data_IF_205214925399
#
_entry.id   IF_205214925399
#
_cell.length_a   1.000
_cell.length_b   1.000
_cell.length_c   1.000
_cell.angle_alpha   90.00
_cell.angle_beta   90.00
_cell.angle_gamma   90.00
#
_symmetry.space_group_name_H-M   'P 1'
#
loop_
_entity.id
_entity.type
_entity.pdbx_description
1 polymer ?
#
# COMPACT_ATOMS: atom_id res chain seq x y z
N UNK A 1 -41.38 -18.46 -43.78
CA UNK A 1 -40.63 -17.09 -44.55
C UNK A 1 -39.52 -17.14 -44.78
N UNK A 2 -38.15 -17.86 -45.35
CA UNK A 2 -36.80 -17.63 -45.19
C UNK A 2 -36.59 -16.71 -45.50
N UNK A 3 -35.98 -16.05 -44.68
CA UNK A 3 -35.03 -14.68 -44.33
C UNK A 3 -33.68 -15.29 -44.84
N UNK A 4 -33.80 -14.57 -46.08
CA UNK A 4 -32.34 -15.17 -47.05
C UNK A 4 -31.39 -14.15 -46.76
N UNK A 5 -30.50 -14.59 -45.69
CA UNK A 5 -29.06 -13.59 -45.71
C UNK A 5 -28.00 -13.40 -46.41
N UNK A 6 -28.29 -12.58 -47.27
CA UNK A 6 -27.11 -12.46 -48.38
C UNK A 6 -26.15 -12.24 -47.87
N UNK A 7 -25.18 -13.08 -48.14
CA UNK A 7 -23.81 -12.47 -47.88
C UNK A 7 -23.30 -10.73 -48.05
N UNK A 8 -22.93 -10.12 -47.46
CA UNK A 8 -22.51 -9.00 -47.31
C UNK A 8 -21.56 -8.83 -48.47
N UNK A 9 -21.24 -7.65 -49.18
CA UNK A 9 -20.51 -7.44 -49.52
C UNK A 9 -19.30 -6.62 -49.11
N UNK A 10 -17.97 -7.04 -49.67
CA UNK A 10 -16.79 -6.60 -48.26
C UNK A 10 -16.71 -5.22 -48.14
N UNK A 11 -17.15 -4.39 -48.55
CA UNK A 11 -17.33 -2.35 -48.66
C UNK A 11 -18.54 -1.86 -48.02
N UNK A 12 -19.40 -2.25 -47.57
CA UNK A 12 -20.47 -1.93 -47.31
C UNK A 12 -20.59 -1.54 -45.70
N UNK A 13 -20.93 -0.53 -45.03
CA UNK A 13 -20.39 -0.89 -43.36
C UNK A 13 -22.06 -1.15 -42.73
N UNK A 14 -21.39 -2.52 -42.10
CA UNK A 14 -22.26 -3.17 -41.09
C UNK A 14 -23.59 -2.59 -40.24
N UNK A 15 -24.85 -2.83 -40.53
CA UNK A 15 -25.55 -2.14 -39.79
C UNK A 15 -25.49 -2.34 -38.19
N UNK A 16 -25.68 -1.80 -37.37
CA UNK A 16 -25.73 -2.23 -35.85
C UNK A 16 -25.97 -3.69 -35.64
N UNK A 17 -27.42 -4.25 -36.35
CA UNK A 17 -28.23 -5.19 -36.31
C UNK A 17 -27.32 -6.10 -36.71
N UNK A 18 -26.48 -5.80 -38.04
CA UNK A 18 -25.75 -6.90 -38.37
C UNK A 18 -24.49 -7.62 -37.77
N UNK A 19 -24.01 -6.20 -36.99
CA UNK A 19 -22.75 -6.63 -36.61
C UNK A 19 -22.89 -7.48 -35.11
N UNK A 20 -24.05 -7.17 -34.59
CA UNK A 20 -24.27 -7.68 -33.28
C UNK A 20 -24.47 -9.04 -33.60
N UNK A 21 -25.51 -9.38 -34.87
CA UNK A 21 -25.85 -11.03 -34.83
C UNK A 21 -24.66 -11.65 -35.38
N UNK A 22 -24.00 -11.37 -36.12
CA UNK A 22 -22.69 -11.85 -36.72
C UNK A 22 -21.48 -12.07 -35.74
N UNK A 23 -21.22 -11.19 -34.43
CA UNK A 23 -20.81 -11.03 -33.57
C UNK A 23 -21.49 -12.11 -32.39
N UNK A 24 -22.33 -12.05 -32.39
CA UNK A 24 -23.14 -13.55 -31.65
C UNK A 24 -22.56 -15.02 -32.55
N UNK A 25 -22.91 -15.06 -33.50
CA UNK A 25 -22.63 -15.98 -34.56
C UNK A 25 -21.40 -16.49 -34.22
N UNK A 26 -20.50 -15.58 -34.56
CA UNK A 26 -19.04 -16.47 -34.32
C UNK A 26 -18.58 -16.37 -32.86
N UNK A 27 -19.14 -15.93 -31.47
CA UNK A 27 -19.02 -16.80 -30.68
C UNK A 27 -19.71 -17.71 -30.41
N UNK A 28 -21.01 -17.53 -30.83
CA UNK A 28 -21.19 -19.57 -30.53
C UNK A 28 -20.86 -20.27 -31.22
N UNK A 29 -20.37 -20.22 -32.60
CA UNK A 29 -19.39 -21.30 -33.11
C UNK A 29 -18.28 -21.84 -32.86
N UNK A 30 -17.15 -20.73 -32.14
CA UNK A 30 -16.20 -21.37 -31.44
C UNK A 30 -16.04 -20.77 -30.36
N UNK A 31 -17.40 -20.47 -29.15
CA UNK A 31 -17.54 -20.46 -27.82
C UNK A 31 -16.32 -21.17 -27.19
N UNK A 32 -16.05 -22.12 -27.00
CA UNK A 32 -15.03 -23.15 -26.33
C UNK A 32 -13.43 -22.77 -26.65
N UNK A 33 -13.11 -21.95 -27.55
CA UNK A 33 -12.01 -22.02 -28.09
C UNK A 33 -12.14 -20.51 -27.38
N UNK A 34 -12.79 -19.27 -27.46
CA UNK A 34 -13.01 -18.52 -27.26
C UNK A 34 -13.23 -18.22 -25.70
N UNK A 35 -13.62 -18.73 -25.34
CA UNK A 35 -13.90 -18.96 -24.01
C UNK A 35 -12.41 -19.22 -23.06
N UNK A 36 -11.87 -20.20 -23.73
CA UNK A 36 -10.12 -20.45 -23.06
C UNK A 36 -9.27 -19.68 -23.15
N UNK A 37 -9.23 -19.29 -24.72
CA UNK A 37 -8.49 -17.75 -24.94
C UNK A 37 -8.65 -16.34 -23.72
N UNK A 38 -10.29 -16.33 -23.89
CA UNK A 38 -10.50 -15.29 -22.22
C UNK A 38 -10.05 -15.96 -20.85
N UNK A 39 -10.18 -17.09 -20.43
CA UNK A 39 -10.09 -17.53 -19.37
C UNK A 39 -8.19 -17.23 -19.01
N UNK A 40 -7.24 -17.86 -20.45
CA UNK A 40 -5.81 -17.63 -19.96
C UNK A 40 -5.60 -16.43 -19.98
N UNK A 41 -6.16 -15.19 -20.77
CA UNK A 41 -6.12 -13.69 -20.32
C UNK A 41 -6.07 -13.13 -19.45
N UNK A 42 -7.44 -13.44 -18.91
CA UNK A 42 -7.62 -13.61 -17.10
C UNK A 42 -6.61 -13.75 -15.83
N UNK A 43 -5.94 -15.11 -16.28
CA UNK A 43 -4.93 -15.96 -15.53
C UNK A 43 -3.78 -14.93 -15.11
N UNK A 44 -3.54 -13.79 -16.36
CA UNK A 44 -2.66 -13.31 -16.47
C UNK A 44 -2.73 -11.88 -15.19
N UNK A 45 -3.99 -11.78 -15.23
CA UNK A 45 -4.46 -10.45 -14.21
C UNK A 45 -3.51 -10.53 -12.48
N UNK A 46 -3.64 -12.25 -12.38
CA UNK A 46 -3.27 -12.92 -10.88
C UNK A 46 -1.58 -11.98 -10.89
N UNK A 47 -0.52 -12.40 -12.28
CA UNK A 47 0.78 -11.88 -11.79
C UNK A 47 0.92 -10.71 -11.14
N UNK A 48 0.35 -9.57 -11.30
CA UNK A 48 0.71 -8.50 -10.48
C UNK A 48 0.48 -8.89 -8.86
N UNK A 49 -0.79 -9.17 -8.52
CA UNK A 49 -1.01 -10.01 -7.69
C UNK A 49 -0.16 -10.70 -6.41
N UNK A 50 0.41 -11.52 -7.29
CA UNK A 50 1.73 -12.56 -7.00
C UNK A 50 2.98 -11.05 -6.58
N UNK A 51 3.40 -10.19 -7.72
CA UNK A 51 4.36 -9.81 -7.79
C UNK A 51 4.32 -8.79 -6.08
N UNK A 52 2.91 -8.10 -6.10
CA UNK A 52 2.56 -7.38 -4.54
C UNK A 52 2.72 -8.21 -3.47
N UNK A 53 2.80 -9.82 -3.34
CA UNK A 53 2.78 -10.61 -2.11
C UNK A 53 4.34 -10.64 -1.77
N UNK A 54 4.60 -11.02 -3.75
CA UNK A 54 6.25 -11.38 -2.96
C UNK A 54 7.24 -10.08 -3.05
N UNK A 55 6.50 -9.03 -3.18
CA UNK A 55 7.52 -7.98 -2.60
C UNK A 55 7.27 -7.92 -1.28
N UNK A 56 6.44 -7.76 -0.51
CA UNK A 56 6.26 -7.70 0.81
C UNK A 56 6.84 -8.63 1.48
N UNK A 57 6.65 -9.79 1.16
CA UNK A 57 7.59 -10.81 1.34
C UNK A 57 9.07 -10.46 1.28
N UNK A 58 9.75 -10.64 0.56
CA UNK A 58 10.88 -9.62 0.62
C UNK A 58 11.24 -8.84 1.36
N UNK A 59 10.40 -7.59 1.58
CA UNK A 59 10.60 -6.65 2.46
C UNK A 59 10.71 -6.99 4.08
N UNK A 60 10.01 -8.15 4.30
CA UNK A 60 9.54 -8.48 5.53
C UNK A 60 11.04 -9.76 5.85
N UNK A 61 11.00 -10.13 4.79
CA UNK A 61 12.85 -11.22 5.17
C UNK A 61 14.00 -10.46 5.60
N UNK A 62 13.91 -8.91 4.77
CA UNK A 62 14.64 -7.93 5.59
C UNK A 62 15.10 -7.97 7.09
N UNK A 63 13.42 -7.56 7.51
CA UNK A 63 13.40 -7.46 9.10
C UNK A 63 13.51 -9.10 9.75
N UNK A 64 13.19 -10.12 9.19
CA UNK A 64 13.50 -11.37 10.15
C UNK A 64 15.26 -11.68 10.08
N UNK A 65 16.09 -11.16 8.98
CA UNK A 65 17.42 -11.36 8.56
C UNK A 65 18.01 -10.48 10.08
N UNK A 66 17.16 -9.45 10.01
CA UNK A 66 17.85 -8.53 11.18
C UNK A 66 17.43 -9.13 12.15
N UNK A 67 16.39 -9.47 12.73
CA UNK A 67 16.02 -9.98 13.83
C UNK A 67 16.95 -11.05 14.41
N UNK A 68 16.84 -11.88 13.49
CA UNK A 68 17.84 -13.29 13.38
C UNK A 68 19.32 -12.68 14.00
N UNK A 69 20.15 -11.62 13.53
CA UNK A 69 21.35 -11.11 14.31
C UNK A 69 21.00 -10.42 15.59
N UNK A 70 20.11 -9.82 15.36
CA UNK A 70 19.86 -9.33 17.10
C UNK A 70 19.38 -10.21 18.22
N UNK A 71 19.37 -11.88 18.22
CA UNK A 71 19.30 -12.59 18.55
C UNK A 71 20.47 -13.90 18.73
N UNK A 72 21.38 -13.53 18.52
CA UNK A 72 22.74 -14.60 17.91
C UNK A 72 22.05 -15.44 17.10
N UNK A 73 20.90 -15.22 16.53
CA UNK A 73 21.01 -16.68 15.41
C UNK A 73 20.54 -16.51 13.86
N UNK A 74 21.82 -16.05 13.14
CA UNK A 74 21.84 -15.74 11.92
C UNK A 74 21.61 -16.94 11.14
N UNK A 75 20.76 -16.55 10.35
CA UNK A 75 19.86 -17.09 9.10
C UNK A 75 20.21 -17.05 8.07
N UNK A 76 20.74 -17.54 7.15
CA UNK A 76 21.04 -17.67 5.56
C UNK A 76 19.95 -17.03 4.71
N UNK A 77 20.13 -16.22 3.98
CA UNK A 77 18.90 -14.88 2.91
C UNK A 77 18.72 -16.55 2.74
N UNK A 78 18.64 -17.28 2.09
CA UNK A 78 18.17 -18.99 0.87
C UNK A 78 17.13 -19.22 2.23
N UNK A 79 17.40 -19.48 3.44
CA UNK A 79 16.74 -20.05 4.49
C UNK A 79 15.07 -19.68 4.70
N UNK A 80 15.65 -18.15 4.95
CA UNK A 80 14.65 -17.27 4.98
C UNK A 80 13.96 -16.91 3.71
N UNK A 81 14.40 -16.91 2.90
CA UNK A 81 13.51 -16.90 2.03
C UNK A 81 12.62 -17.98 1.55
N UNK A 82 13.10 -18.99 1.40
CA UNK A 82 12.64 -20.17 1.49
C UNK A 82 11.08 -20.18 2.62
N UNK A 83 11.99 -19.53 3.60
CA UNK A 83 9.98 -19.36 4.73
C UNK A 83 9.44 -18.35 4.32
N UNK A 84 9.72 -17.10 3.90
CA UNK A 84 8.66 -16.10 3.95
C UNK A 84 8.04 -16.63 2.55
N UNK A 85 8.88 -17.30 1.24
CA UNK A 85 7.81 -17.74 0.31
C UNK A 85 7.03 -18.92 0.39
N UNK A 86 6.86 -19.79 1.42
CA UNK A 86 6.01 -20.63 1.79
C UNK A 86 4.52 -20.00 2.60
N UNK A 87 4.89 -18.49 2.70
CA UNK A 87 3.69 -17.94 3.21
C UNK A 87 3.20 -16.51 2.60
N UNK A 88 3.74 -16.51 1.22
CA UNK A 88 3.52 -14.98 0.30
C UNK A 88 1.62 -14.68 0.47
N UNK A 89 1.07 -15.73 0.51
CA UNK A 89 -0.55 -15.53 0.47
C UNK A 89 -0.91 -15.10 1.79
N UNK A 90 -0.34 -15.43 3.20
CA UNK A 90 -0.70 -14.97 4.28
C UNK A 90 0.09 -13.81 4.24
N UNK A 91 1.04 -13.12 3.76
CA UNK A 91 1.48 -11.68 3.40
C UNK A 91 0.53 -10.83 2.76
N UNK A 92 -0.17 -11.61 1.66
CA UNK A 92 -0.84 -10.54 0.36
C UNK A 92 -2.10 -10.72 1.79
N UNK A 93 -2.67 -11.34 2.28
CA UNK A 93 -3.96 -11.22 3.27
C UNK A 93 -3.51 -10.09 4.13
N UNK A 94 -2.68 -10.48 4.64
CA UNK A 94 -2.53 -9.35 6.33
C UNK A 94 -1.97 -8.17 5.43
N UNK A 95 -1.50 -7.98 3.96
CA UNK A 95 -1.24 -6.63 3.59
C UNK A 95 -2.78 -6.08 2.80
N UNK A 96 -3.91 -7.00 2.79
CA UNK A 96 -4.98 -6.52 2.27
C UNK A 96 -5.76 -6.25 3.28
N UNK A 97 -6.16 -7.14 4.72
CA UNK A 97 -6.79 -6.86 5.97
C UNK A 97 -6.41 -5.51 6.32
N UNK A 98 -4.81 -5.28 6.26
CA UNK A 98 -4.51 -3.80 6.55
C UNK A 98 -4.74 -2.81 6.23
N UNK A 99 -5.14 -2.71 4.42
CA UNK A 99 -5.48 -1.95 3.64
C UNK A 99 -7.23 -1.86 3.58
N UNK A 100 -8.01 -2.61 3.86
CA UNK A 100 -9.48 -2.57 4.39
C UNK A 100 -9.64 -1.90 5.54
N UNK A 101 -8.59 -1.77 6.43
CA UNK A 101 -8.26 -0.91 8.01
C UNK A 101 -8.04 0.41 7.92
N UNK A 102 -7.27 0.55 6.58
CA UNK A 102 -7.00 1.63 6.13
C UNK A 102 -8.26 2.71 5.34
N UNK A 103 -8.71 1.37 5.05
CA UNK A 103 -9.88 2.68 4.04
C UNK A 103 -10.97 2.86 5.28
N UNK A 104 -11.24 1.64 6.10
CA UNK A 104 -12.36 2.15 7.03
C UNK A 104 -12.30 3.27 8.23
N UNK A 105 -10.56 3.51 8.70
CA UNK A 105 -10.29 4.61 8.92
C UNK A 105 -10.73 5.97 8.11
N UNK A 106 -10.07 5.65 6.89
CA UNK A 106 -10.27 6.42 6.58
C UNK A 106 -11.83 7.35 6.06
N UNK A 107 -12.64 5.91 5.45
CA UNK A 107 -13.92 6.65 5.77
C UNK A 107 -14.59 6.98 6.72
N UNK A 108 -14.63 6.63 8.25
CA UNK A 108 -14.54 7.26 9.38
C UNK A 108 -14.17 8.77 9.47
N UNK A 109 -13.14 9.05 8.75
CA UNK A 109 -12.42 10.68 9.07
C UNK A 109 -13.17 11.32 8.14
N UNK A 110 -13.73 10.84 7.33
CA UNK A 110 -14.59 11.69 5.57
C UNK A 110 -15.96 11.70 6.12
N UNK A 111 -16.45 10.57 7.20
CA UNK A 111 -17.83 10.75 8.02
C UNK A 111 -17.63 12.17 8.79
N UNK A 112 -16.76 11.70 9.47
CA UNK A 112 -16.63 13.02 10.41
C UNK A 112 -16.35 14.34 10.05
N UNK A 113 -15.75 14.85 8.85
CA UNK A 113 -15.33 15.89 8.42
C UNK A 113 -17.27 16.34 7.73
N UNK A 114 -17.61 15.41 7.26
CA UNK A 114 -19.17 15.28 6.61
C UNK A 114 -19.96 16.18 7.26
N UNK A 115 -19.96 15.51 8.42
CA UNK A 115 -20.90 15.61 9.56
C UNK A 115 -20.31 16.98 10.02
N UNK A 116 -19.36 17.24 10.51
CA UNK A 116 -19.23 18.59 10.94
C UNK A 116 -19.14 19.75 9.95
N UNK A 117 -19.09 19.78 8.73
CA UNK A 117 -19.09 20.27 7.19
C UNK A 117 -20.77 20.49 7.37
N UNK A 118 -21.78 19.76 7.40
CA UNK A 118 -23.26 19.77 7.74
C UNK A 118 -23.56 20.32 8.56
N UNK A 119 -22.97 20.26 10.18
CA UNK A 119 -23.00 20.85 11.45
C UNK A 119 -23.16 22.49 11.19
N UNK A 120 -21.91 22.59 10.41
CA UNK A 120 -21.21 23.99 10.20
C UNK A 120 -22.58 25.27 9.19
N UNK A 121 -22.83 24.69 8.11
CA UNK A 121 -24.01 24.83 7.35
C UNK A 121 -25.17 25.02 8.16
N UNK A 122 -25.35 23.88 8.76
CA UNK A 122 -26.76 24.38 9.51
C UNK A 122 -26.80 25.60 10.23
N UNK A 123 -25.91 25.37 11.13
CA UNK A 123 -26.47 26.38 12.63
C UNK A 123 -25.79 28.13 11.85
N UNK A 124 -25.05 28.12 10.65
CA UNK A 124 -24.77 29.26 9.94
C UNK A 124 -25.55 29.83 8.96
N UNK A 125 -26.90 29.19 8.92
CA UNK A 125 -28.13 29.59 8.20
C UNK A 125 -28.06 29.20 6.29
N UNK A 126 -26.72 28.68 6.26
CA UNK A 126 -27.16 27.81 4.71
C UNK A 126 -26.17 28.37 3.81
N UNK A 127 -25.78 27.93 2.71
CA UNK A 127 -24.98 27.93 1.67
C UNK A 127 -24.25 29.50 1.11
N UNK A 128 -25.04 30.13 1.38
CA UNK A 128 -25.09 31.76 0.70
C UNK A 128 -25.52 33.15 1.40
N UNK A 129 -25.30 32.54 2.84
CA UNK A 129 -25.33 34.05 3.83
C UNK A 129 -23.96 33.89 4.44
N UNK A 130 -23.80 35.46 4.37
CA UNK A 130 -22.71 35.70 5.04
C UNK A 130 -22.34 35.08 6.43
N UNK A 131 -21.93 34.41 6.50
CA UNK A 131 -22.36 33.94 7.87
C UNK A 131 -21.37 34.80 8.91
N UNK A 132 -22.05 35.27 9.97
CA UNK A 132 -21.66 35.63 10.88
C UNK A 132 -19.92 35.20 11.34
N UNK A 133 -18.73 36.67 11.34
CA UNK A 133 -17.52 35.94 11.55
C UNK A 133 -16.94 35.49 12.73
N UNK A 134 -17.94 35.56 13.82
CA UNK A 134 -17.83 35.23 15.33
C UNK A 134 -18.16 33.85 15.19
N UNK A 135 -19.24 33.28 14.53
CA UNK A 135 -19.84 31.73 13.97
C UNK A 135 -18.72 30.57 13.58
N UNK A 136 -18.31 31.42 12.06
CA UNK A 136 -17.43 31.02 11.44
C UNK A 136 -16.69 30.79 11.89
N UNK A 137 -15.60 31.46 12.96
CA UNK A 137 -14.30 31.27 13.52
C UNK A 137 -14.68 29.88 14.64
N UNK A 138 -15.42 30.36 15.18
CA UNK A 138 -16.00 28.97 15.85
C UNK A 138 -15.61 27.35 15.58
N UNK A 139 -16.71 27.59 14.50
CA UNK A 139 -16.18 26.11 13.61
C UNK A 139 -14.97 25.69 13.30
N UNK A 140 -14.34 26.97 12.56
CA UNK A 140 -13.02 26.76 12.30
C UNK A 140 -12.11 26.23 13.29
N UNK A 141 -12.37 26.81 14.51
CA UNK A 141 -11.67 26.36 15.68
C UNK A 141 -11.96 25.09 16.27
N UNK A 142 -13.51 24.71 16.59
CA UNK A 142 -13.68 23.16 16.26
C UNK A 142 -13.04 22.14 15.40
N UNK A 143 -13.17 22.74 13.97
CA UNK A 143 -12.39 21.57 13.40
C UNK A 143 -10.65 21.59 13.01
N UNK A 144 -10.20 22.71 13.69
CA UNK A 144 -9.02 22.83 14.19
C UNK A 144 -8.51 21.60 15.14
N UNK A 145 -8.96 21.74 16.17
CA UNK A 145 -9.19 20.75 17.35
C UNK A 145 -9.67 19.37 17.12
N UNK A 146 -10.94 18.94 16.57
CA UNK A 146 -11.26 17.71 15.73
C UNK A 146 -10.00 17.52 14.81
N UNK A 147 -9.74 18.11 14.26
CA UNK A 147 -8.64 17.48 13.03
C UNK A 147 -7.25 16.93 14.24
N UNK A 148 -6.91 17.85 15.02
CA UNK A 148 -5.98 17.26 15.70
C UNK A 148 -5.91 15.93 16.83
N UNK A 149 -7.20 15.90 16.98
CA UNK A 149 -7.37 14.63 17.52
C UNK A 149 -7.66 13.74 16.44
N UNK A 150 -7.90 13.46 15.20
CA UNK A 150 -8.16 12.78 14.71
C UNK A 150 -6.62 12.43 14.05
N UNK A 151 -5.72 13.31 14.11
CA UNK A 151 -4.30 13.26 14.00
C UNK A 151 -3.56 12.32 14.49
N UNK A 152 -3.51 12.37 16.17
CA UNK A 152 -3.26 12.10 17.03
C UNK A 152 -4.11 10.24 16.99
N UNK A 153 -5.15 10.59 17.02
CA UNK A 153 -5.83 9.08 16.98
C UNK A 153 -5.57 8.23 15.75
N UNK A 154 -5.07 8.82 14.52
CA UNK A 154 -4.51 8.00 13.09
C UNK A 154 -3.27 7.46 13.62
N UNK A 155 -2.32 8.65 13.97
CA UNK A 155 -0.99 8.30 14.76
C UNK A 155 -0.74 7.34 15.49
N UNK A 156 -1.53 7.39 16.59
CA UNK A 156 -2.14 5.88 17.65
C UNK A 156 -2.16 4.72 17.10
N UNK A 157 -3.04 4.65 16.22
CA UNK A 157 -3.52 3.66 15.08
C UNK A 157 -2.26 3.06 14.46
N UNK A 158 -1.79 3.61 13.46
CA UNK A 158 -0.27 3.36 12.59
C UNK A 158 0.15 2.40 13.67
N UNK A 159 0.72 2.99 14.73
CA UNK A 159 1.68 2.17 15.79
C UNK A 159 1.22 0.77 16.15
N UNK A 160 -0.48 0.87 16.19
CA UNK A 160 -1.04 -0.77 16.20
C UNK A 160 -0.43 -1.64 15.09
N UNK A 161 -0.06 -0.99 14.23
CA UNK A 161 -0.58 -2.06 13.10
C UNK A 161 1.21 -1.90 12.32
N UNK A 162 1.96 -1.25 13.05
CA UNK A 162 3.47 -1.05 12.83
C UNK A 162 3.87 -2.40 12.64
N UNK A 163 4.05 -3.11 13.12
CA UNK A 163 5.07 -4.50 13.20
C UNK A 163 4.27 -5.54 12.87
N UNK A 164 3.16 -5.37 11.51
CA UNK A 164 2.25 -6.69 11.45
C UNK A 164 3.68 -7.51 10.49
N UNK A 165 4.09 -7.32 10.12
CA UNK A 165 5.30 -7.90 9.22
C UNK A 165 6.03 -9.08 9.55
N UNK A 166 6.33 -8.53 10.82
CA UNK A 166 7.78 -9.49 11.75
C UNK A 166 7.09 -10.26 12.64
N UNK A 167 5.74 -10.81 13.15
CA UNK A 167 5.17 -11.64 13.54
C UNK A 167 4.96 -12.21 12.50
N UNK A 168 4.55 -12.83 11.36
CA UNK A 168 3.98 -13.21 10.40
C UNK A 168 6.02 -13.68 9.68
N UNK A 169 6.60 -12.69 9.97
CA UNK A 169 7.84 -13.29 9.15
C UNK A 169 8.87 -13.85 9.83
N UNK A 170 8.77 -14.05 11.42
CA UNK A 170 9.56 -14.75 12.47
C UNK A 170 8.88 -15.84 13.36
N UNK A 171 7.63 -15.71 13.40
CA UNK A 171 6.63 -16.77 14.38
C UNK A 171 6.24 -17.94 13.96
N UNK A 172 6.28 -19.10 13.81
CA UNK A 172 5.86 -19.95 13.29
C UNK A 172 4.18 -20.27 12.78
N UNK A 173 3.41 -20.01 14.19
CA UNK A 173 2.45 -20.01 14.53
C UNK A 173 1.17 -18.87 13.99
N UNK A 174 2.02 -18.15 13.50
CA UNK A 174 1.87 -16.90 13.30
C UNK A 174 0.72 -16.86 11.92
N UNK A 175 -0.62 -16.54 12.01
CA UNK A 175 -1.27 -16.02 10.01
C UNK A 175 -1.60 -14.77 10.18
N UNK A 176 -1.73 -14.34 8.70
CA UNK A 176 -1.78 -12.93 8.57
C UNK A 176 -2.82 -11.99 9.36
N UNK A 177 -4.07 -13.08 9.93
CA UNK A 177 -4.78 -12.17 10.66
C UNK A 177 -4.14 -12.15 12.36
N UNK A 178 -3.86 -12.91 12.42
CA UNK A 178 -2.82 -13.44 14.17
C UNK A 178 -2.03 -12.56 14.42
N UNK A 179 -1.07 -12.47 13.03
CA UNK A 179 0.28 -11.23 13.01
C UNK A 179 -0.72 -9.64 13.17
N UNK A 180 -1.83 -9.45 13.38
CA UNK A 180 -2.22 -7.78 13.52
C UNK A 180 -2.61 -8.09 15.08
N UNK A 181 -3.85 -8.90 15.76
CA UNK A 181 -3.44 -8.92 16.97
C UNK A 181 -1.89 -8.91 18.20
N UNK A 182 -1.27 -9.74 17.14
CA UNK A 182 0.11 -9.81 17.98
C UNK A 182 0.80 -8.78 18.04
N UNK A 183 0.75 -7.94 16.76
CA UNK A 183 1.37 -6.74 16.62
C UNK A 183 0.78 -5.62 17.74
N UNK A 184 -0.88 -5.61 17.67
CA UNK A 184 -1.41 -4.77 18.41
C UNK A 184 -1.00 -4.94 20.03
N UNK A 185 -1.26 -6.43 20.65
CA UNK A 185 -0.73 -6.60 21.71
C UNK A 185 1.21 -5.98 22.33
N UNK A 186 1.98 -6.07 21.66
CA UNK A 186 3.17 -5.45 21.55
C UNK A 186 3.57 -4.57 21.68
N UNK A 187 2.48 -4.13 20.76
CA UNK A 187 2.84 -2.24 20.50
C UNK A 187 1.91 -1.43 22.10
N UNK A 188 1.05 -1.94 23.13
CA UNK A 188 0.64 -1.33 23.83
C UNK A 188 1.61 -0.74 25.38
N UNK A 189 1.24 0.61 25.64
CA UNK A 189 1.89 1.22 26.52
C UNK A 189 3.37 1.73 26.13
N UNK A 190 4.05 1.30 24.69
CA UNK A 190 5.13 1.91 23.70
C UNK A 190 4.54 2.45 22.66
N UNK A 191 3.88 3.50 22.55
CA UNK A 191 3.16 4.45 21.11
C UNK A 191 4.40 5.22 21.13
N UNK A 192 4.35 6.20 22.00
CA UNK A 192 5.24 7.54 21.85
C UNK A 192 6.81 6.95 21.86
N UNK A 193 7.19 5.86 21.88
CA UNK A 193 8.44 5.52 21.79
C UNK A 193 8.88 5.17 20.77
N UNK A 194 7.74 4.22 20.27
CA UNK A 194 7.29 4.11 18.36
C UNK A 194 7.36 5.31 17.73
N UNK A 195 6.73 5.94 17.75
CA UNK A 195 6.90 7.09 17.10
C UNK A 195 7.61 8.17 17.37
N UNK A 196 8.53 8.11 18.15
CA UNK A 196 9.76 8.76 18.01
C UNK A 196 10.67 8.19 17.70
N UNK A 197 11.18 6.85 18.09
CA UNK A 197 11.94 6.08 17.04
C UNK A 197 11.61 6.37 15.22
N UNK A 198 10.32 6.18 15.26
CA UNK A 198 10.45 6.69 13.72
C UNK A 198 9.79 7.36 12.73
N UNK A 199 10.08 8.46 14.11
CA UNK A 199 10.32 10.10 13.62
C UNK A 199 11.87 10.30 13.54
N UNK A 200 12.71 9.69 14.22
CA UNK A 200 13.98 10.04 14.03
C UNK A 200 14.85 8.90 13.11
N UNK A 201 13.99 7.92 12.42
CA UNK A 201 14.45 7.19 11.30
C UNK A 201 13.65 7.92 10.25
N UNK A 202 12.69 8.36 9.85
CA UNK A 202 12.33 9.33 8.99
C UNK A 202 13.05 10.06 8.80
N UNK A 203 13.30 10.92 9.78
CA UNK A 203 14.87 12.68 9.52
C UNK A 203 16.07 12.00 8.81
N UNK A 204 16.64 10.60 9.83
CA UNK A 204 17.93 10.28 9.30
C UNK A 204 17.57 9.97 7.54
N UNK A 205 16.55 9.42 6.84
CA UNK A 205 16.24 9.30 5.54
C UNK A 205 15.78 10.51 4.57
N UNK A 206 15.63 11.55 5.19
CA UNK A 206 15.05 13.18 4.32
C UNK A 206 16.56 13.33 3.71
N UNK A 207 17.68 12.99 4.30
CA UNK A 207 18.66 14.34 3.13
C UNK A 207 18.48 12.72 1.63
N UNK A 208 18.46 11.69 1.87
CA UNK A 208 18.57 10.46 0.71
C UNK A 208 16.96 10.86 -0.15
N UNK A 209 16.23 10.83 0.69
CA UNK A 209 14.50 11.76 -0.18
C UNK A 209 15.15 13.31 -1.25
N UNK A 210 15.42 14.06 0.12
CA UNK A 210 15.40 15.59 -0.77
C UNK A 210 16.67 15.65 -2.24
N UNK A 211 17.77 14.29 -1.63
CA UNK A 211 18.80 13.80 -3.13
C UNK A 211 18.02 13.90 -4.51
N UNK A 212 16.76 12.47 -4.01
CA UNK A 212 16.24 11.55 -4.86
C UNK A 212 15.33 12.91 -5.54
N UNK A 213 14.61 14.21 -4.67
CA UNK A 213 13.99 14.40 -5.50
C UNK A 213 14.25 16.02 -6.17
N UNK A 214 15.46 16.07 -5.99
CA UNK A 214 16.51 17.10 -6.40
C UNK A 214 16.90 16.21 -7.82
N UNK A 215 17.39 15.44 -7.72
CA UNK A 215 17.43 14.47 -9.47
C UNK A 215 16.12 13.97 -10.14
N UNK A 216 14.86 13.89 -9.42
CA UNK A 216 13.76 13.86 -10.46
C UNK A 216 13.31 15.28 -10.78
N UNK A 217 13.61 16.50 -10.28
CA UNK A 217 13.35 17.67 -10.63
C UNK A 217 13.93 18.24 -11.66
N UNK A 218 15.52 17.31 -11.55
CA UNK A 218 16.45 17.91 -12.59
C UNK A 218 16.02 17.15 -14.21
N UNK A 219 15.74 16.25 -13.79
CA UNK A 219 15.35 15.43 -15.03
C UNK A 219 13.80 15.81 -15.66
N UNK A 220 12.85 16.32 -14.85
CA UNK A 220 12.12 17.03 -15.15
C UNK A 220 12.20 18.25 -16.26
N UNK A 221 13.33 18.82 -15.51
CA UNK A 221 13.91 20.32 -16.45
C UNK A 221 14.36 20.29 -17.48
N UNK A 222 15.02 18.85 -17.74
CA UNK A 222 15.74 18.61 -18.95
C UNK A 222 14.73 18.11 -20.00
N UNK A 223 13.92 17.39 -19.58
CA UNK A 223 12.57 16.52 -20.24
C UNK A 223 11.64 17.90 -20.86
N UNK A 224 11.42 18.90 -19.89
CA UNK A 224 10.12 19.71 -20.20
C UNK A 224 10.18 20.61 -21.92
N UNK A 225 11.69 21.08 -22.51
CA UNK A 225 11.80 21.35 -23.16
C UNK A 225 11.25 20.64 -24.48
N UNK A 226 11.79 19.27 -24.67
CA UNK A 226 11.72 17.73 -25.27
C UNK A 226 10.09 17.72 -25.13
N UNK A 227 9.30 17.46 -24.05
CA UNK A 227 8.10 17.27 -24.05
C UNK A 227 6.83 18.36 -24.78
N UNK A 228 7.47 19.37 -24.88
CA UNK A 228 6.71 20.49 -25.65
C UNK A 228 6.64 20.41 -27.33
N UNK A 229 8.02 19.66 -27.26
CA UNK A 229 8.39 19.39 -29.04
C UNK A 229 7.29 18.14 -30.01
N UNK A 230 7.65 17.25 -28.57
CA UNK A 230 7.06 15.87 -28.87
C UNK A 230 6.55 15.12 -28.14
N UNK A 231 5.28 15.05 -27.30
CA UNK A 231 5.37 14.49 -26.30
C UNK A 231 4.99 13.42 -26.25
N UNK A 232 4.15 12.88 -27.79
CA UNK A 232 4.20 11.41 -27.64
C UNK A 232 4.91 10.35 -26.99
N UNK A 233 6.36 11.30 -27.56
CA UNK A 233 7.56 10.04 -27.93
C UNK A 233 8.32 10.40 -26.30
N UNK A 234 8.29 11.63 -25.99
CA UNK A 234 9.21 11.58 -24.78
C UNK A 234 8.32 11.51 -22.96
N UNK A 235 6.98 11.75 -23.30
CA UNK A 235 6.52 11.63 -21.90
C UNK A 235 6.64 9.67 -21.64
N UNK A 236 6.35 8.96 -22.52
CA UNK A 236 6.11 7.18 -21.63
C UNK A 236 8.21 7.28 -21.17
N UNK A 237 9.28 7.70 -22.00
CA UNK A 237 10.29 7.87 -21.58
C UNK A 237 10.86 8.47 -20.12
N UNK A 238 10.00 9.50 -19.86
CA UNK A 238 10.16 10.23 -18.50
C UNK A 238 9.45 9.84 -17.93
N UNK A 239 8.49 9.16 -17.98
CA UNK A 239 7.74 8.31 -17.44
C UNK A 239 8.44 7.08 -16.31
N UNK A 240 9.02 6.17 -17.61
CA UNK A 240 10.15 5.59 -17.23
C UNK A 240 11.40 5.47 -16.72
N UNK A 241 11.77 6.61 -16.69
CA UNK A 241 13.06 7.05 -16.19
C UNK A 241 12.96 7.30 -14.23
N UNK A 242 11.54 8.33 -13.99
CA UNK A 242 11.39 8.65 -12.97
C UNK A 242 10.85 7.56 -12.32
N UNK A 243 10.09 6.57 -12.89
CA UNK A 243 9.32 5.78 -12.20
C UNK A 243 11.05 4.62 -11.81
N UNK A 244 12.32 4.58 -12.73
CA UNK A 244 13.64 3.54 -12.43
C UNK A 244 14.15 4.08 -10.95
N UNK A 245 13.89 5.94 -11.15
CA UNK A 245 14.80 6.05 -10.07
C UNK A 245 13.77 6.36 -8.74
N UNK A 246 12.78 6.05 -8.75
CA UNK A 246 11.92 6.32 -7.56
C UNK A 246 11.81 4.60 -7.27
N UNK A 247 12.24 3.30 -7.70
CA UNK A 247 12.80 2.22 -7.64
C UNK A 247 14.04 2.20 -6.72
N UNK A 248 14.91 2.57 -7.53
CA UNK A 248 16.18 3.04 -6.88
C UNK A 248 16.05 3.83 -5.70
N UNK A 249 15.55 4.98 -5.25
CA UNK A 249 15.71 5.35 -3.93
C UNK A 249 14.97 4.53 -3.09
N UNK A 250 13.80 3.72 -3.24
CA UNK A 250 13.22 2.81 -2.63
C UNK A 250 14.01 1.22 -1.85
N UNK A 251 14.28 1.10 -2.88
CA UNK A 251 15.25 -0.18 -2.58
C UNK A 251 16.71 0.38 -1.60
N UNK A 252 17.10 1.95 -1.89
CA UNK A 252 17.98 2.45 -0.83
C UNK A 252 17.37 2.29 0.62
N UNK A 253 16.33 2.70 0.54
CA UNK A 253 15.36 3.32 2.20
C UNK A 253 15.06 2.41 2.42
N UNK A 254 14.53 1.49 1.86
CA UNK A 254 13.79 0.00 2.55
C UNK A 254 14.38 -0.63 3.83
N UNK A 255 15.42 -1.16 3.16
CA UNK A 255 16.55 -2.10 4.29
C UNK A 255 16.59 -1.18 5.34
N UNK A 256 16.89 0.34 5.81
CA UNK A 256 17.07 0.38 6.94
C UNK A 256 15.49 0.66 7.90
N UNK A 257 14.71 1.09 7.03
CA UNK A 257 13.05 0.95 7.70
C UNK A 257 13.00 -0.92 7.95
N UNK A 258 13.01 -1.48 7.75
CA UNK A 258 13.23 -3.12 8.23
C UNK A 258 13.94 -3.02 9.13
N UNK A 259 15.64 -2.88 9.15
CA UNK A 259 15.82 -2.62 10.17
C UNK A 259 15.96 -1.95 11.71
N UNK A 260 15.30 -0.90 11.70
CA UNK A 260 14.73 -0.13 12.51
C UNK A 260 13.44 -1.33 13.28
N UNK A 261 12.47 -1.71 12.31
CA UNK A 261 11.56 -2.32 12.71
C UNK A 261 11.67 -3.34 13.28
N UNK A 262 12.77 -4.22 12.92
CA UNK A 262 13.59 -5.42 13.40
C UNK A 262 13.84 -5.15 15.36
N UNK A 263 14.35 -3.98 15.26
CA UNK A 263 15.14 -3.28 16.40
C UNK A 263 14.13 -3.19 17.42
N UNK A 264 12.87 -2.40 17.17
CA UNK A 264 11.80 -2.27 17.83
C UNK A 264 11.00 -3.31 18.04
N UNK A 265 11.28 -4.86 17.01
CA UNK A 265 10.06 -5.81 17.43
C UNK A 265 11.17 -6.29 18.88
N UNK A 266 12.22 -6.57 18.64
CA UNK A 266 13.42 -6.81 19.42
C UNK A 266 13.13 -6.62 20.99
N UNK A 267 13.34 -5.18 21.35
CA UNK A 267 13.38 -4.71 22.19
C UNK A 267 11.54 -4.82 22.87
N UNK A 268 10.62 -4.47 21.99
CA UNK A 268 9.32 -4.98 22.85
C UNK A 268 8.87 -6.33 23.24
N UNK A 269 9.80 -7.47 22.56
CA UNK A 269 9.44 -8.55 22.81
C UNK A 269 10.68 -8.99 24.05
N UNK A 270 11.89 -8.23 23.90
CA UNK A 270 12.80 -8.85 25.41
C UNK A 270 11.85 -7.78 26.37
N UNK A 271 11.18 -6.55 26.38
CA UNK A 271 10.44 -6.01 27.57
C UNK A 271 9.08 -6.76 27.97
N UNK A 272 8.52 -7.35 27.01
CA UNK A 272 7.34 -7.97 27.63
C UNK A 272 7.32 -9.42 27.75
N UNK A 273 7.59 -9.67 26.79
CA UNK A 273 8.40 -11.60 27.25
C UNK A 273 9.07 -11.99 27.60
N UNK A 274 10.17 -11.32 28.13
CA UNK A 274 11.59 -11.77 28.67
C UNK A 274 12.75 -11.98 27.56
N UNK A 275 12.70 -12.03 26.13
CA UNK A 275 13.00 -12.71 25.62
C UNK A 275 14.94 -12.18 25.80
N UNK A 276 15.22 -11.52 26.53
CA UNK A 276 16.66 -11.18 26.63
C UNK A 276 17.25 -12.28 27.52
N UNK A 277 16.34 -12.54 28.50
CA UNK A 277 16.70 -13.72 29.80
C UNK A 277 16.70 -15.25 28.85
N UNK A 278 16.03 -15.93 28.30
CA UNK A 278 15.65 -16.99 27.76
C UNK A 278 16.69 -16.70 26.21
N UNK A 279 17.36 -15.80 25.88
CA UNK A 279 18.36 -15.93 25.34
C UNK A 279 19.80 -15.97 25.85
N UNK A 280 20.02 -15.22 27.13
CA UNK A 280 21.27 -15.58 28.35
C UNK A 280 21.09 -16.92 28.34
N UNK A 281 20.26 -17.80 28.87
CA UNK A 281 20.10 -18.77 29.40
C UNK A 281 20.72 -20.17 28.24
N UNK A 282 20.56 -19.68 27.03
CA UNK A 282 21.46 -20.51 26.07
C UNK A 282 22.29 -20.45 25.70
N UNK A 283 23.34 -19.22 26.25
CA UNK A 283 24.76 -18.85 25.53
C UNK A 283 25.30 -19.58 27.58
N UNK A 284 24.99 -20.40 28.05
CA UNK A 284 25.32 -20.73 29.63
C UNK A 284 25.32 -22.69 29.03
#
# INVERSE_FOLDING_TARGET
MSENFGSPSPTQPLSVGNVVSAGMRLYRSHLKDYFLLALRAYVWLIVPVYGWAKFYALTALISRLAFGELVNQPESISSGERFVNSRLWQFLLAMLLLFLVGIGIGVGILVLIFLLGILSIVLVGGTGQQGNPATVLFFSLIGFVVGIVALVAVLWLVTRFYLVDLPLAVEENVDGTSAISRSWGLTQGSVWRILLISFVAFLITLPIQVLIQIVSTAIQLVFLPLLTENYAVFVPLFYVLVFALGIAGGALIVPFWQTVKAVIYYDLRSRREGLGLKLRDREI
#
